data_IF_588820905832
#
_entry.id   IF_588820905832
#
_cell.length_a   1.000
_cell.length_b   1.000
_cell.length_c   1.000
_cell.angle_alpha   90.00
_cell.angle_beta   90.00
_cell.angle_gamma   90.00
#
_symmetry.space_group_name_H-M   'P 1'
#
loop_
_entity.id
_entity.type
_entity.pdbx_description
1 polymer ?
#
# COMPACT_ATOMS: atom_id res chain seq x y z
N UNK A 1 -2.29 -11.98 -17.32
CA UNK A 1 -1.93 -11.44 -16.35
C UNK A 1 -1.68 -10.09 -15.93
N UNK A 2 -2.85 -9.41 -15.24
CA UNK A 2 -2.86 -7.72 -15.49
C UNK A 2 -1.20 -7.50 -14.87
N UNK A 3 -0.65 -6.24 -15.21
CA UNK A 3 0.01 -5.74 -15.38
C UNK A 3 -0.54 -3.92 -15.93
N UNK A 4 0.33 -3.25 -14.91
CA UNK A 4 0.16 -1.77 -15.14
C UNK A 4 1.12 -0.86 -15.31
N UNK A 5 1.59 -0.09 -16.32
CA UNK A 5 2.69 0.36 -17.01
C UNK A 5 2.68 1.53 -16.40
N UNK A 6 3.91 2.59 -16.10
CA UNK A 6 3.75 3.69 -16.27
C UNK A 6 5.14 4.29 -16.36
N UNK A 7 5.08 5.61 -16.55
CA UNK A 7 6.70 5.94 -17.34
C UNK A 7 7.85 5.70 -16.70
N UNK A 8 7.78 5.00 -15.19
CA UNK A 8 8.83 4.87 -14.70
C UNK A 8 8.82 3.11 -13.97
N UNK A 9 7.15 2.61 -13.36
CA UNK A 9 6.91 1.47 -12.92
C UNK A 9 6.63 0.93 -13.46
N UNK A 10 6.46 -0.63 -13.43
CA UNK A 10 5.57 -1.98 -13.77
C UNK A 10 5.34 -2.65 -12.62
N UNK A 11 3.52 -2.26 -12.00
CA UNK A 11 2.91 -2.80 -11.31
C UNK A 11 2.46 -4.23 -11.56
N UNK A 12 2.38 -5.07 -10.82
CA UNK A 12 2.32 -6.82 -11.35
C UNK A 12 1.88 -7.32 -10.31
N UNK A 13 0.94 -8.62 -10.53
CA UNK A 13 0.67 -9.58 -9.07
C UNK A 13 2.34 -9.64 -8.71
N UNK A 14 2.04 -10.05 -6.81
CA UNK A 14 3.22 -10.50 -5.97
C UNK A 14 3.38 -11.80 -6.67
N UNK A 15 4.49 -12.45 -6.60
CA UNK A 15 5.23 -13.59 -6.56
C UNK A 15 5.96 -14.33 -5.57
N UNK A 16 6.11 -15.70 -4.94
CA UNK A 16 6.97 -15.76 -4.18
C UNK A 16 8.66 -15.28 -4.29
N UNK A 17 8.91 -15.12 -5.62
CA UNK A 17 10.17 -14.65 -5.37
C UNK A 17 10.45 -13.01 -5.42
N UNK A 18 9.31 -12.24 -5.17
CA UNK A 18 9.17 -11.19 -4.11
C UNK A 18 9.78 -11.34 -2.65
N UNK A 19 9.87 -12.18 -2.18
CA UNK A 19 9.85 -12.62 -1.01
C UNK A 19 11.34 -11.79 -0.25
N UNK A 20 12.56 -11.34 -0.66
CA UNK A 20 13.61 -11.02 -0.37
C UNK A 20 13.28 -9.59 -0.71
N UNK A 21 12.72 -9.26 -0.97
CA UNK A 21 12.64 -7.52 -1.50
C UNK A 21 11.38 -7.25 -0.36
N UNK A 22 10.39 -8.10 -0.23
CA UNK A 22 9.17 -7.42 1.13
C UNK A 22 9.92 -7.85 2.36
N UNK A 23 10.97 -8.81 2.24
CA UNK A 23 12.25 -8.56 3.99
C UNK A 23 12.58 -7.57 4.12
N UNK A 24 13.02 -7.11 3.38
CA UNK A 24 13.65 -5.42 3.12
C UNK A 24 13.17 -4.61 3.45
N UNK A 25 11.75 -4.63 2.52
CA UNK A 25 10.82 -3.19 3.51
C UNK A 25 10.25 -4.01 4.73
N UNK A 26 9.89 -4.95 5.12
CA UNK A 26 8.66 -5.29 6.35
C UNK A 26 9.80 -5.14 7.30
N UNK A 27 11.15 -5.49 7.62
CA UNK A 27 12.33 -5.64 8.60
C UNK A 27 12.60 -4.36 8.64
N UNK A 28 12.49 -3.31 7.81
CA UNK A 28 12.55 -1.57 7.92
C UNK A 28 11.95 -0.92 8.93
N UNK A 29 11.82 -0.53 10.14
CA UNK A 29 11.41 0.47 11.01
C UNK A 29 10.98 1.84 10.50
N UNK A 30 11.86 2.29 9.10
CA UNK A 30 11.55 3.45 9.20
C UNK A 30 10.02 3.35 7.87
N UNK A 31 10.22 2.37 7.19
CA UNK A 31 8.98 1.22 6.38
C UNK A 31 8.17 1.06 6.90
N UNK A 32 7.93 0.48 8.17
CA UNK A 32 7.03 0.09 9.15
C UNK A 32 6.47 1.15 10.21
N UNK A 33 6.98 2.64 10.19
CA UNK A 33 6.91 2.83 11.46
C UNK A 33 5.22 3.33 11.96
N UNK A 34 4.54 3.51 10.66
CA UNK A 34 2.94 3.68 10.72
C UNK A 34 2.42 2.93 10.05
N UNK A 35 2.59 1.60 9.87
CA UNK A 35 1.76 0.20 9.31
C UNK A 35 1.32 -0.43 10.53
N UNK A 36 0.22 -1.46 9.78
CA UNK A 36 -0.37 -1.84 10.91
C UNK A 36 0.65 -3.36 11.60
N UNK A 37 1.18 -3.24 11.28
CA UNK A 37 2.06 -4.54 12.62
C UNK A 37 3.65 -3.83 12.76
N UNK A 38 4.62 -4.56 13.78
CA UNK A 38 5.76 -4.70 13.80
C UNK A 38 6.26 -4.41 12.70
N UNK A 39 8.04 -3.88 12.46
CA UNK A 39 8.79 -4.91 11.51
C UNK A 39 9.23 -6.24 11.80
N UNK A 40 9.15 -6.96 10.88
CA UNK A 40 9.30 -8.77 10.98
C UNK A 40 10.89 -8.86 11.61
N UNK A 41 10.67 -9.61 11.99
CA UNK A 41 12.18 -10.13 12.61
C UNK A 41 13.08 -11.08 11.91
N UNK A 42 12.30 -11.55 11.10
CA UNK A 42 13.34 -12.31 10.32
C UNK A 42 12.34 -12.71 8.97
N UNK A 43 12.82 -13.49 7.98
CA UNK A 43 12.20 -13.47 6.72
C UNK A 43 11.00 -14.87 6.72
N UNK A 44 11.11 -15.85 7.66
CA UNK A 44 10.17 -16.78 7.92
C UNK A 44 9.02 -16.19 8.23
N UNK A 45 8.85 -14.78 9.02
CA UNK A 45 7.56 -13.89 9.30
C UNK A 45 7.12 -13.43 7.80
N UNK A 46 8.06 -12.45 7.25
CA UNK A 46 7.00 -12.27 5.88
C UNK A 46 6.63 -13.35 5.01
N UNK A 47 7.39 -14.56 4.70
CA UNK A 47 6.74 -15.89 4.01
C UNK A 47 5.47 -16.10 4.31
N UNK A 48 4.74 -16.38 5.27
CA UNK A 48 3.57 -16.28 5.33
C UNK A 48 2.54 -15.47 4.93
N UNK A 49 3.01 -14.34 5.06
CA UNK A 49 2.67 -12.82 5.07
C UNK A 49 2.50 -12.68 3.39
N UNK A 50 3.60 -12.86 2.71
CA UNK A 50 3.52 -13.02 0.99
C UNK A 50 2.87 -13.98 0.27
N UNK A 51 2.77 -14.97 0.95
CA UNK A 51 1.74 -16.27 0.80
C UNK A 51 0.70 -15.68 0.86
N UNK A 52 -0.09 -15.04 1.61
CA UNK A 52 -1.50 -14.64 1.72
C UNK A 52 -2.17 -13.60 1.06
N UNK A 53 -1.02 -12.45 1.01
CA UNK A 53 -1.27 -11.54 -0.70
C UNK A 53 -0.78 -12.01 -1.48
N UNK A 54 -0.18 -13.25 -2.07
CA UNK A 54 -0.34 -14.35 -3.30
C UNK A 54 -1.87 -14.74 -3.13
N UNK A 55 -2.61 -15.33 -2.18
CA UNK A 55 -3.11 -16.01 -2.21
C UNK A 55 -4.91 -15.04 -2.22
N UNK A 56 -4.60 -13.96 -1.74
CA UNK A 56 -5.92 -12.94 -1.73
C UNK A 56 -5.70 -12.61 -3.14
N UNK A 57 -4.84 -12.05 -3.84
CA UNK A 57 -4.94 -11.97 -5.08
C UNK A 57 -5.66 -12.75 -6.34
N UNK A 58 -5.17 -14.34 -5.53
CA UNK A 58 -5.57 -15.22 -6.72
C UNK A 58 -7.48 -15.42 -6.25
N UNK A 59 -7.72 -14.67 -5.51
CA UNK A 59 -9.16 -14.62 -4.75
C UNK A 59 -9.67 -13.50 -5.12
N UNK A 60 -9.48 -12.16 -5.88
CA UNK A 60 -10.01 -11.52 -6.10
C UNK A 60 -9.95 -10.15 -4.93
N UNK A 61 -8.24 -10.27 -4.68
CA UNK A 61 -7.95 -9.11 -4.21
C UNK A 61 -7.16 -8.18 -5.08
N UNK A 62 -6.71 -6.89 -4.64
CA UNK A 62 -5.90 -6.21 -5.97
C UNK A 62 -4.61 -5.41 -5.43
N UNK A 63 -3.99 -6.79 -4.88
CA UNK A 63 -2.67 -6.38 -4.54
C UNK A 63 -1.72 -6.36 -6.27
N UNK A 64 -0.71 -5.66 -5.81
CA UNK A 64 0.22 -5.11 -6.74
C UNK A 64 1.62 -4.98 -5.66
N UNK A 65 2.57 -5.64 -6.59
CA UNK A 65 3.96 -4.83 -6.20
C UNK A 65 4.57 -4.37 -7.25
N UNK A 66 5.19 -3.21 -6.71
CA UNK A 66 5.56 -1.90 -7.17
C UNK A 66 7.10 -2.27 -7.85
N UNK A 67 7.16 -2.28 -9.14
CA UNK A 67 8.49 -2.74 -9.82
C UNK A 67 9.26 -1.29 -10.45
N UNK A 68 10.47 -0.77 -9.97
CA UNK A 68 11.46 0.32 -10.59
C UNK A 68 12.63 0.16 -10.87
N UNK A 69 12.82 0.01 -12.27
CA UNK A 69 14.20 -0.39 -12.96
C UNK A 69 14.63 -1.54 -12.02
N UNK A 70 13.66 -2.60 -12.60
CA UNK A 70 13.96 -3.95 -12.95
C UNK A 70 14.37 -4.35 -11.08
N UNK A 71 13.91 -3.78 -10.05
CA UNK A 71 13.37 -3.93 -8.91
C UNK A 71 12.67 -3.76 -7.89
N UNK A 72 11.83 -4.83 -7.13
CA UNK A 72 10.64 -4.81 -6.26
C UNK A 72 10.96 -3.58 -5.06
N UNK A 73 10.83 -2.20 -4.79
CA UNK A 73 10.47 -1.71 -4.00
C UNK A 73 9.29 -1.17 -3.00
N UNK A 74 8.01 -1.70 -3.16
CA UNK A 74 7.05 -1.51 -2.31
C UNK A 74 5.88 -2.41 -2.94
N UNK A 75 4.49 -2.14 -2.17
CA UNK A 75 3.19 -2.60 -2.93
C UNK A 75 2.12 -1.38 -2.98
N UNK A 76 1.37 -1.45 -3.91
CA UNK A 76 0.25 -0.91 -3.78
C UNK A 76 -1.20 -1.64 -3.97
N UNK A 77 -2.26 -0.98 -3.18
CA UNK A 77 -3.56 -1.72 -3.60
C UNK A 77 -4.67 -2.11 -2.64
N UNK A 78 -5.16 -2.79 -2.87
CA UNK A 78 -6.56 -3.11 -2.10
C UNK A 78 -6.71 -4.80 -2.18
N UNK A 79 -6.21 -5.13 -0.74
CA UNK A 79 -6.12 -6.50 -0.31
C UNK A 79 -7.57 -7.05 0.09
N UNK A 80 -8.30 -5.84 0.13
CA UNK A 80 -9.77 -5.92 0.25
C UNK A 80 -10.94 -4.25 -0.31
N UNK A 81 -10.84 -4.37 -1.62
CA UNK A 81 -11.78 -2.91 -1.57
C UNK A 81 -12.89 -2.77 -0.50
N UNK A 82 -13.10 -1.31 -0.56
CA UNK A 82 -12.51 -0.34 -0.77
C UNK A 82 -11.70 0.07 -0.13
N UNK A 83 -10.74 -0.46 0.69
CA UNK A 83 -9.47 -0.22 1.05
C UNK A 83 -8.37 0.06 0.59
N UNK A 84 -7.62 0.86 -0.01
CA UNK A 84 -6.50 1.45 -0.65
C UNK A 84 -5.08 1.40 0.23
N UNK A 85 -4.26 0.99 0.34
CA UNK A 85 -2.39 1.21 0.67
C UNK A 85 -1.84 0.97 -0.37
N UNK A 86 -0.49 1.74 0.59
CA UNK A 86 0.77 1.68 -0.16
C UNK A 86 1.91 1.84 0.61
N UNK A 87 3.04 1.12 -0.02
CA UNK A 87 4.12 1.15 0.99
C UNK A 87 5.23 0.85 0.26
N UNK A 88 6.84 1.57 0.08
CA UNK A 88 7.97 1.78 -0.47
C UNK A 88 8.94 2.24 0.03
N UNK A 89 9.80 1.20 -0.35
CA UNK A 89 11.22 0.88 0.60
C UNK A 89 11.82 2.42 0.79
N UNK A 90 12.44 2.99 1.81
CA UNK A 90 12.65 4.22 2.44
C UNK A 90 13.55 4.57 1.55
N UNK A 91 14.40 3.68 0.91
CA UNK A 91 15.64 4.15 -0.05
C UNK A 91 14.99 4.42 -1.47
N UNK A 92 13.72 4.80 -1.44
CA UNK A 92 13.25 5.35 -2.52
C UNK A 92 11.97 6.25 -2.38
N UNK A 93 12.12 6.61 -1.04
CA UNK A 93 11.35 7.81 -0.91
C UNK A 93 11.91 9.22 -1.58
N UNK A 94 10.86 10.11 -1.53
CA UNK A 94 10.84 11.44 -2.19
C UNK A 94 11.21 11.40 -4.05
N UNK A 95 11.34 10.41 -4.59
CA UNK A 95 11.16 10.27 -6.01
C UNK A 95 9.42 10.06 -6.58
N UNK A 96 8.74 10.72 -5.80
CA UNK A 96 7.40 10.49 -6.21
C UNK A 96 6.83 8.76 -6.92
N UNK A 97 7.64 8.34 -6.29
CA UNK A 97 7.22 6.68 -6.68
C UNK A 97 5.68 6.03 -5.67
N UNK A 98 5.45 6.55 -4.63
CA UNK A 98 4.17 6.30 -4.17
C UNK A 98 3.14 6.81 -5.01
N UNK A 99 3.37 8.38 -5.29
CA UNK A 99 2.10 9.24 -6.31
C UNK A 99 1.95 8.41 -7.20
N UNK A 100 2.84 8.06 -8.23
CA UNK A 100 2.66 7.19 -9.69
C UNK A 100 2.07 5.73 -9.41
N UNK A 101 2.48 4.74 -8.30
CA UNK A 101 1.87 3.80 -8.42
C UNK A 101 0.59 4.21 -8.08
N UNK A 102 0.22 4.94 -6.92
CA UNK A 102 -1.16 4.97 -6.29
C UNK A 102 -1.92 5.62 -7.34
N UNK A 103 -1.38 6.16 -8.15
CA UNK A 103 -2.28 6.60 -9.51
C UNK A 103 -2.56 5.76 -10.55
N UNK A 104 -1.71 5.13 -11.07
CA UNK A 104 -2.09 4.29 -11.73
C UNK A 104 -3.43 2.90 -11.07
N UNK A 105 -3.12 2.73 -9.61
CA UNK A 105 -3.94 1.99 -9.29
C UNK A 105 -5.46 2.38 -9.25
N UNK A 106 -5.81 3.61 -9.20
CA UNK A 106 -6.27 4.20 -8.85
C UNK A 106 -7.30 4.12 -10.36
N UNK A 107 -6.66 4.76 -11.33
CA UNK A 107 -7.34 4.04 -12.54
C UNK A 107 -7.40 3.02 -12.39
N UNK A 108 -6.76 1.98 -12.60
CA UNK A 108 -7.06 0.60 -12.49
C UNK A 108 -8.78 0.05 -11.98
N UNK A 109 -8.41 0.36 -10.44
CA UNK A 109 -9.60 0.13 -9.74
C UNK A 109 -10.92 0.92 -10.18
N UNK A 110 -10.99 2.24 -10.66
CA UNK A 110 -12.51 2.65 -11.06
C UNK A 110 -12.92 1.99 -12.60
N UNK A 111 -11.62 1.66 -13.33
CA UNK A 111 -12.00 1.03 -14.40
C UNK A 111 -12.35 -0.59 -14.72
N UNK A 112 -11.35 -1.19 -13.81
CA UNK A 112 -11.41 -2.14 -13.59
C UNK A 112 -13.04 -3.27 -12.77
N UNK A 113 -13.27 -2.72 -11.84
CA UNK A 113 -13.86 -3.18 -10.67
C UNK A 113 -15.09 -2.22 -10.51
N UNK A 114 -16.13 -2.18 -9.68
CA UNK A 114 -17.48 -1.82 -9.65
C UNK A 114 -17.65 -0.73 -8.57
N UNK A 115 -16.16 -0.50 -7.54
CA UNK A 115 -16.12 0.40 -6.38
C UNK A 115 -16.09 1.75 -6.50
N UNK A 116 -17.41 2.41 -6.14
CA UNK A 116 -17.72 3.66 -5.74
C UNK A 116 -16.71 4.42 -4.97
N UNK A 117 -16.06 4.40 -4.08
CA UNK A 117 -14.90 5.18 -3.67
C UNK A 117 -13.70 4.22 -3.10
N UNK A 118 -12.61 4.66 -3.10
CA UNK A 118 -11.61 4.13 -2.37
C UNK A 118 -11.78 5.19 -0.86
N UNK A 119 -11.03 3.81 -0.07
CA UNK A 119 -10.98 4.73 1.46
C UNK A 119 -9.37 4.43 1.64
N UNK A 120 -8.57 5.22 2.78
CA UNK A 120 -7.82 5.14 3.06
C UNK A 120 -7.81 5.40 4.57
N UNK A 121 -7.09 4.54 5.78
CA UNK A 121 -6.85 5.05 7.19
C UNK A 121 -5.67 4.94 7.56
N UNK A 122 -4.83 6.13 8.22
CA UNK A 122 -3.91 7.20 8.19
C UNK A 122 -3.28 7.33 9.98
N UNK A 123 -2.49 7.10 10.04
CA UNK A 123 -1.94 7.45 11.46
C UNK A 123 -1.90 9.30 10.85
N UNK A 124 -2.46 9.85 12.25
CA UNK A 124 -2.12 11.37 11.48
C UNK A 124 -0.92 11.71 11.89
N UNK A 125 -0.02 11.00 12.11
CA UNK A 125 1.50 11.69 12.60
C UNK A 125 2.54 11.44 10.94
N UNK A 126 1.52 10.14 10.27
CA UNK A 126 2.01 9.65 8.74
C UNK A 126 2.05 10.66 7.50
N UNK A 127 2.37 12.08 8.11
CA UNK A 127 2.25 12.96 7.36
C UNK A 127 2.90 13.26 5.74
N UNK A 128 3.99 12.34 5.72
CA UNK A 128 4.07 11.80 4.00
C UNK A 128 2.80 10.72 3.33
N UNK A 129 2.35 10.20 4.04
CA UNK A 129 0.98 9.69 3.54
C UNK A 129 0.09 10.02 2.82
N UNK A 130 -0.45 10.88 4.34
CA UNK A 130 -1.22 12.29 4.25
C UNK A 130 -1.10 13.01 2.90
N UNK A 131 0.06 13.67 2.71
CA UNK A 131 0.17 14.47 1.74
C UNK A 131 0.28 13.81 0.08
N UNK A 132 0.80 12.43 0.15
CA UNK A 132 0.32 11.48 -1.25
C UNK A 132 -0.78 11.69 -1.07
N UNK A 133 -1.62 11.18 -0.15
CA UNK A 133 -3.30 10.86 -0.93
C UNK A 133 -4.04 11.90 -0.94
N UNK A 134 -3.60 13.49 -0.28
CA UNK A 134 -4.10 14.64 -1.07
C UNK A 134 -3.85 14.87 -2.38
N UNK A 135 -2.42 14.56 -2.91
CA UNK A 135 -2.35 14.93 -4.58
C UNK A 135 -3.28 13.81 -5.14
N UNK A 136 -3.70 12.65 -4.37
CA UNK A 136 -4.60 11.87 -5.29
C UNK A 136 -5.76 12.11 -5.31
N UNK A 137 -6.24 13.56 -4.51
CA UNK A 137 -7.54 13.85 -4.11
C UNK A 137 -8.53 13.07 -3.15
N UNK A 138 -7.93 12.21 -2.33
CA UNK A 138 -8.51 12.32 -1.58
C UNK A 138 -8.91 13.04 -0.29
N UNK A 139 -9.89 12.86 0.17
CA UNK A 139 -10.56 13.66 1.36
C UNK A 139 -10.98 13.17 2.97
N UNK A 140 -10.03 14.01 3.90
CA UNK A 140 -10.61 13.79 5.16
C UNK A 140 -11.49 13.44 5.45
N UNK A 141 -12.20 12.48 5.80
CA UNK A 141 -13.82 11.84 5.93
C UNK A 141 -14.40 11.72 8.24
N UNK A 142 -13.34 11.84 8.91
CA UNK A 142 -13.51 11.42 10.09
C UNK A 142 -11.47 11.48 10.66
N UNK A 143 -12.12 11.44 12.03
CA UNK A 143 -10.64 10.85 12.77
C UNK A 143 -10.98 9.99 14.16
N UNK A 144 -10.24 9.69 14.63
CA UNK A 144 -10.58 8.56 15.70
C UNK A 144 -9.14 8.52 16.40
N UNK A 145 -9.80 8.46 17.93
CA UNK A 145 -8.14 7.85 19.08
C UNK A 145 -8.29 6.41 19.10
N UNK A 146 -6.92 6.25 19.12
CA UNK A 146 -6.96 4.73 19.70
C UNK A 146 -7.76 3.77 19.30
N UNK A 147 -7.50 3.52 17.85
CA UNK A 147 -8.19 2.67 16.78
C UNK A 147 -7.25 1.47 16.59
N UNK A 148 -6.24 1.19 16.95
CA UNK A 148 -5.27 0.09 16.54
C UNK A 148 -4.24 -0.05 17.29
N UNK A 149 -3.53 -0.89 18.11
CA UNK A 149 -2.62 -1.64 18.85
C UNK A 149 -1.41 -1.99 18.18
N UNK A 150 -0.34 -1.28 18.22
CA UNK A 150 1.04 -1.36 17.01
C UNK A 150 2.04 -1.22 18.16
N UNK A 151 2.15 -2.86 18.50
CA UNK A 151 3.13 -3.62 19.48
C UNK A 151 2.74 -3.21 20.82
N UNK A 152 2.98 -2.28 21.70
CA UNK A 152 2.48 -1.91 22.52
C UNK A 152 2.03 -0.19 23.04
N UNK A 153 2.09 0.23 21.30
CA UNK A 153 1.52 1.61 21.37
C UNK A 153 -0.04 1.91 20.83
N UNK A 154 -0.63 2.45 21.18
CA UNK A 154 -2.30 3.03 20.51
C UNK A 154 -2.06 4.15 19.49
N UNK A 155 -2.09 3.90 18.71
CA UNK A 155 -2.41 4.50 17.76
C UNK A 155 -3.77 5.29 16.79
N UNK A 156 -3.55 6.23 16.47
CA UNK A 156 -4.97 6.84 16.21
C UNK A 156 -5.05 6.82 14.61
N UNK A 157 -6.50 7.44 14.19
CA UNK A 157 -6.64 7.06 12.14
C UNK A 157 -7.14 8.47 12.12
N UNK A 158 -6.85 8.86 10.93
CA UNK A 158 -7.40 9.41 9.87
C UNK A 158 -8.36 8.72 8.81
N UNK A 159 -9.21 9.09 7.93
CA UNK A 159 -9.98 8.07 7.63
C UNK A 159 -10.15 9.39 6.39
N UNK A 160 -9.96 8.97 5.34
CA UNK A 160 -9.93 9.94 4.32
C UNK A 160 -10.59 8.78 3.07
N UNK A 161 -11.29 9.64 1.79
CA UNK A 161 -11.75 8.40 0.52
C UNK A 161 -11.77 9.40 -0.55
N UNK A 162 -11.84 8.52 -1.68
CA UNK A 162 -11.25 9.12 -3.13
C UNK A 162 -12.76 8.35 -3.92
N UNK A 163 -13.87 9.04 -3.98
CA UNK A 163 -14.94 9.15 -4.79
C UNK A 163 -14.66 8.82 -6.36
N UNK A 164 -15.36 7.94 -6.91
CA UNK A 164 -15.46 7.07 -8.08
C UNK A 164 -15.55 8.79 -9.09
N UNK A 165 -14.61 8.81 -9.90
CA UNK A 165 -15.19 10.51 -10.95
C UNK A 165 -16.67 9.92 -11.33
N UNK A 166 -16.99 11.27 -11.64
CA UNK A 166 -18.52 10.83 -12.19
C UNK A 166 -18.38 10.77 -14.09
#
# INVERSE_FOLDING_TARGET
MIELRTPRLLLRRPRLDDLEAFYSVMSNPQAMRYWSTVPHASIDVTRPWLERMIARSASGGEDFVIEFEGRVVGDVGAGRLPEFGFMVHPDYWGRGIATEASRAFIDYAFEATAVERLTADVDPRNTASLRVLGKLGFIETGRAERTFLLGEEWCDSVYLALPRPG
#
